data_IF_514687536758
#
_entry.id   IF_514687536758
#
_cell.length_a   1.000
_cell.length_b   1.000
_cell.length_c   1.000
_cell.angle_alpha   90.00
_cell.angle_beta   90.00
_cell.angle_gamma   90.00
#
_symmetry.space_group_name_H-M   'P 1'
#
loop_
_entity.id
_entity.type
_entity.pdbx_description
1 polymer ?
#
# COMPACT_ATOMS: atom_id res chain seq x y z
N UNK A 1 0.66 30.03 -5.92
CA UNK A 1 0.32 28.62 -6.22
C UNK A 1 -0.29 27.48 -5.88
N UNK A 2 -0.02 26.91 -6.88
CA UNK A 2 -1.07 25.55 -7.17
C UNK A 2 -0.67 24.97 -6.16
N UNK A 3 -1.62 23.75 -5.61
CA UNK A 3 -1.35 22.79 -4.63
C UNK A 3 -0.40 21.44 -5.16
N UNK A 4 0.23 21.09 -6.21
CA UNK A 4 0.86 20.42 -7.06
C UNK A 4 2.04 21.27 -7.03
N UNK A 5 2.26 22.73 -7.59
CA UNK A 5 3.41 23.34 -7.42
C UNK A 5 3.73 23.19 -6.09
N UNK A 6 3.13 23.90 -5.38
CA UNK A 6 3.36 23.84 -3.72
C UNK A 6 4.58 22.97 -3.37
N UNK A 7 4.45 21.72 -3.31
CA UNK A 7 4.78 20.08 -2.93
C UNK A 7 5.76 20.02 -3.50
N UNK A 8 5.97 20.57 -5.03
CA UNK A 8 7.41 20.19 -5.88
C UNK A 8 7.94 21.44 -5.41
N UNK A 9 7.55 22.55 -5.56
CA UNK A 9 9.03 23.32 -5.14
C UNK A 9 9.45 23.07 -3.31
N UNK A 10 8.22 22.74 -2.17
CA UNK A 10 9.30 22.58 -1.12
C UNK A 10 10.24 21.00 -1.19
N UNK A 11 9.77 20.03 -1.97
CA UNK A 11 10.72 19.12 -2.57
C UNK A 11 11.84 19.17 -3.11
N UNK A 12 11.75 20.55 -3.63
CA UNK A 12 13.15 21.08 -4.42
C UNK A 12 13.44 22.21 -3.31
N UNK A 13 12.98 21.80 -2.47
CA UNK A 13 13.94 23.25 -1.42
C UNK A 13 13.95 24.30 -2.00
N UNK A 14 12.77 24.90 -2.98
CA UNK A 14 12.16 26.37 -3.16
C UNK A 14 11.37 27.14 -2.55
N UNK A 15 11.37 28.12 -2.05
CA UNK A 15 10.39 29.36 -1.84
C UNK A 15 9.11 28.71 -2.30
N UNK A 16 8.43 28.77 -1.00
CA UNK A 16 6.64 28.46 -1.30
C UNK A 16 5.65 29.04 -0.79
N UNK A 17 4.59 29.22 -0.84
CA UNK A 17 3.44 30.40 -0.48
C UNK A 17 3.19 30.16 0.82
N UNK A 18 2.67 28.56 1.42
CA UNK A 18 2.83 28.28 2.03
C UNK A 18 3.23 26.82 2.40
N UNK A 19 3.54 26.12 4.00
CA UNK A 19 3.72 24.74 3.89
C UNK A 19 2.36 24.03 3.53
N UNK A 20 2.81 22.50 2.94
CA UNK A 20 2.48 21.76 2.15
C UNK A 20 1.48 21.01 3.18
N UNK A 21 0.48 21.21 2.99
CA UNK A 21 -0.78 19.99 3.97
C UNK A 21 -1.33 18.64 3.21
N UNK A 22 -0.82 18.32 4.01
CA UNK A 22 -1.92 16.16 3.69
C UNK A 22 -2.18 15.63 5.29
N UNK A 23 -3.65 15.83 5.00
CA UNK A 23 -4.25 14.88 5.99
C UNK A 23 -3.98 13.45 6.05
N UNK A 24 -2.85 13.16 5.53
CA UNK A 24 -3.01 11.45 5.46
C UNK A 24 -3.82 10.17 5.00
N UNK A 25 -3.92 9.59 5.58
CA UNK A 25 -4.87 8.04 5.40
C UNK A 25 -5.63 7.96 6.58
N UNK A 26 -7.13 8.78 6.81
CA UNK A 26 -7.62 8.88 8.02
C UNK A 26 -8.15 7.45 8.73
N UNK A 27 -7.98 7.02 9.40
CA UNK A 27 -8.77 5.65 9.99
C UNK A 27 -10.16 5.42 9.52
N UNK A 28 -10.80 4.64 8.96
CA UNK A 28 -12.20 4.43 8.90
C UNK A 28 -13.18 5.20 9.58
N UNK A 29 -12.88 4.63 11.37
CA UNK A 29 -13.48 5.61 12.15
C UNK A 29 -13.58 6.88 12.32
N UNK A 30 -12.47 7.72 11.60
CA UNK A 30 -12.31 9.06 11.71
C UNK A 30 -13.59 9.64 10.81
N UNK A 31 -13.61 9.01 9.74
CA UNK A 31 -14.13 9.68 8.09
C UNK A 31 -15.78 10.04 8.75
N UNK A 32 -16.58 9.01 9.53
CA UNK A 32 -17.76 9.88 9.99
C UNK A 32 -17.86 10.84 10.67
N UNK A 33 -16.74 10.89 12.03
CA UNK A 33 -16.50 12.82 12.20
C UNK A 33 -16.54 13.60 11.51
N UNK A 34 -15.53 13.29 10.38
CA UNK A 34 -15.47 14.45 9.29
C UNK A 34 -16.41 14.96 9.14
N UNK A 35 -17.44 13.79 8.21
CA UNK A 35 -18.59 13.89 7.67
C UNK A 35 -19.34 14.51 8.39
N UNK A 36 -19.72 14.47 9.45
CA UNK A 36 -21.44 14.66 11.07
C UNK A 36 -19.97 16.46 11.20
N UNK A 37 -18.99 16.83 10.98
CA UNK A 37 -18.44 18.46 10.95
C UNK A 37 -18.71 18.97 9.97
N UNK A 38 -18.13 18.33 8.75
CA UNK A 38 -18.65 19.40 7.58
C UNK A 38 -19.62 19.26 7.15
N UNK A 39 -20.54 18.12 7.33
CA UNK A 39 -21.90 17.83 6.99
C UNK A 39 -22.00 17.75 5.29
N UNK A 40 -20.70 16.92 5.32
CA UNK A 40 -21.27 15.99 3.75
C UNK A 40 -20.27 15.09 3.46
N UNK A 41 -20.63 13.90 3.20
CA UNK A 41 -20.31 12.28 3.19
C UNK A 41 -18.80 12.40 1.48
N UNK A 42 -19.25 13.44 1.21
CA UNK A 42 -18.37 13.38 0.00
C UNK A 42 -16.28 14.20 0.55
N UNK A 43 -16.08 13.09 0.45
CA UNK A 43 -14.09 13.28 0.98
C UNK A 43 -13.48 13.92 0.46
N UNK A 44 -13.36 13.96 -0.92
CA UNK A 44 -13.16 15.07 -1.53
C UNK A 44 -13.37 16.96 -1.43
N UNK A 45 -14.44 16.80 -1.19
CA UNK A 45 -15.03 18.16 -0.35
C UNK A 45 -14.24 18.51 0.41
N UNK A 46 -14.07 17.44 1.98
CA UNK A 46 -13.51 17.84 2.89
C UNK A 46 -12.38 17.83 2.54
N UNK A 47 -11.43 16.94 1.50
CA UNK A 47 -9.83 17.73 1.79
C UNK A 47 -9.94 18.43 0.77
N UNK A 48 -10.70 19.15 -0.24
CA UNK A 48 -10.85 20.93 -0.82
C UNK A 48 -10.92 21.86 0.98
N UNK A 49 -11.51 21.48 1.43
CA UNK A 49 -12.19 22.79 3.10
C UNK A 49 -10.94 22.79 3.57
N UNK A 50 -10.11 21.25 3.89
CA UNK A 50 -8.83 21.83 4.19
C UNK A 50 -7.40 22.28 3.71
N UNK A 51 -7.98 22.40 2.29
CA UNK A 51 -7.00 22.80 1.45
C UNK A 51 -5.62 21.69 1.35
N UNK A 52 -5.86 20.76 1.10
CA UNK A 52 -5.42 19.63 1.36
C UNK A 52 -4.26 19.36 -0.07
N UNK A 53 -3.33 19.27 -0.26
CA UNK A 53 -2.26 19.55 -1.50
C UNK A 53 -2.20 18.55 -2.05
N UNK A 54 -2.76 16.64 -1.49
CA UNK A 54 -2.15 16.36 -2.16
C UNK A 54 -3.37 14.96 -2.21
N UNK A 55 -3.61 13.96 -3.04
CA UNK A 55 -4.06 12.68 -3.15
C UNK A 55 -3.08 11.49 -3.68
N UNK A 56 -3.28 10.73 -2.50
CA UNK A 56 -2.97 9.61 -2.66
C UNK A 56 -3.72 8.75 -3.41
N UNK A 57 -3.52 7.94 -4.64
CA UNK A 57 -3.91 7.52 -5.54
C UNK A 57 -3.82 5.82 -5.63
N UNK A 58 -4.85 4.61 -5.07
CA UNK A 58 -4.48 3.31 -5.29
C UNK A 58 -4.13 3.56 -6.68
N UNK A 59 -3.05 2.28 -6.43
CA UNK A 59 -2.05 1.55 -7.68
C UNK A 59 -2.75 0.63 -8.61
N UNK A 60 -3.94 0.03 -8.35
CA UNK A 60 -4.34 -0.46 -8.93
C UNK A 60 -5.56 -1.44 -8.07
N UNK A 61 -6.54 -2.16 -8.70
CA UNK A 61 -7.40 -3.36 -8.66
C UNK A 61 -6.69 -4.70 -8.31
N UNK A 62 -7.58 -5.51 -7.53
CA UNK A 62 -6.60 -7.10 -7.98
C UNK A 62 -7.82 -8.02 -8.21
N UNK A 63 -8.35 -8.36 -9.34
CA UNK A 63 -9.19 -9.00 -9.94
C UNK A 63 -9.28 -10.44 -9.38
N UNK A 64 -8.82 -11.51 -8.94
CA UNK A 64 -9.17 -12.79 -8.36
C UNK A 64 -10.31 -13.48 -9.17
N UNK A 65 -9.94 -14.71 -9.77
CA UNK A 65 -11.23 -15.57 -10.22
C UNK A 65 -12.12 -16.08 -9.41
N UNK A 66 -11.95 -16.49 -8.40
CA UNK A 66 -12.40 -16.77 -7.22
C UNK A 66 -12.77 -15.86 -5.88
N UNK A 67 -12.62 -14.52 -6.65
CA UNK A 67 -12.66 -13.03 -5.69
C UNK A 67 -11.42 -13.57 -4.34
N UNK A 68 -10.27 -14.07 -4.34
CA UNK A 68 -9.44 -13.92 -3.42
C UNK A 68 -8.90 -12.92 -3.31
N UNK A 69 -8.08 -12.79 -1.87
CA UNK A 69 -7.20 -11.17 -1.37
C UNK A 69 -6.41 -11.25 -2.25
N UNK A 70 -5.39 -10.25 -2.51
CA UNK A 70 -4.40 -10.29 -3.27
C UNK A 70 -3.21 -11.37 -2.56
N UNK A 71 -3.17 -11.35 -1.43
CA UNK A 71 -2.38 -11.82 -0.48
C UNK A 71 -3.36 -12.47 0.62
N UNK A 72 -3.34 -14.41 0.57
CA UNK A 72 -4.33 -15.12 1.46
C UNK A 72 -3.39 -14.87 2.61
N UNK A 73 -3.64 -14.42 3.67
CA UNK A 73 -2.54 -14.81 4.81
C UNK A 73 -3.46 -15.87 5.82
N UNK A 74 -4.80 -16.27 5.66
CA UNK A 74 -5.55 -16.98 6.14
C UNK A 74 -4.72 -16.96 7.84
N UNK A 75 -5.24 -15.56 8.12
CA UNK A 75 -4.67 -15.64 9.69
C UNK A 75 -5.99 -16.19 10.56
N UNK A 76 -5.17 -16.82 12.16
CA UNK A 76 -6.36 -17.36 12.58
C UNK A 76 -7.01 -16.45 13.86
N UNK A 77 -6.94 -14.96 13.49
CA UNK A 77 -7.05 -13.62 14.26
C UNK A 77 -6.79 -12.45 14.06
N UNK A 78 -7.11 -11.40 14.58
CA UNK A 78 -6.17 -10.16 14.80
C UNK A 78 -5.20 -9.34 15.10
N UNK A 79 -5.07 -10.50 16.11
CA UNK A 79 -3.70 -9.86 17.08
C UNK A 79 -2.52 -10.26 16.15
N UNK A 80 -1.68 -9.51 16.47
CA UNK A 80 -0.15 -9.21 15.30
C UNK A 80 0.17 -10.52 15.88
N UNK A 81 0.62 -11.69 16.60
CA UNK A 81 0.88 -12.91 17.05
C UNK A 81 -0.20 -13.77 16.36
N UNK A 82 -1.28 -13.71 15.70
CA UNK A 82 -1.93 -14.71 15.69
C UNK A 82 -1.55 -15.09 14.25
N UNK A 83 -1.33 -16.51 14.29
CA UNK A 83 -0.78 -17.76 13.14
C UNK A 83 -1.89 -17.02 11.76
N UNK A 84 -0.59 -17.13 10.56
CA UNK A 84 -0.86 -17.13 9.70
C UNK A 84 -0.84 -18.19 8.53
N UNK A 85 -0.95 -18.50 7.24
CA UNK A 85 -1.10 -19.63 6.71
C UNK A 85 0.45 -20.59 7.16
N UNK A 86 1.32 -19.94 7.02
CA UNK A 86 2.71 -20.94 7.10
C UNK A 86 2.85 -20.80 8.71
N UNK A 87 2.55 -20.65 9.80
CA UNK A 87 2.83 -20.36 10.90
C UNK A 87 3.43 -21.87 11.33
N UNK A 88 3.40 -22.86 10.75
CA UNK A 88 3.53 -24.03 11.17
C UNK A 88 4.26 -25.26 10.01
N UNK A 89 4.37 -24.37 9.23
CA UNK A 89 5.46 -24.67 8.15
C UNK A 89 6.90 -24.80 8.01
N UNK A 90 7.75 -25.64 7.74
CA UNK A 90 9.00 -26.03 7.88
C UNK A 90 9.42 -26.71 6.57
N UNK A 91 8.76 -26.62 5.38
CA UNK A 91 9.43 -27.06 4.19
C UNK A 91 9.13 -25.98 3.03
N UNK A 92 9.83 -25.78 2.24
CA UNK A 92 10.19 -24.44 1.23
C UNK A 92 9.12 -25.04 0.35
N UNK A 93 9.16 -26.60 -0.56
CA UNK A 93 8.31 -26.85 -1.15
C UNK A 93 6.52 -26.61 -0.88
N UNK A 94 6.73 -26.50 0.56
CA UNK A 94 5.14 -26.37 0.81
C UNK A 94 4.66 -24.77 0.39
N UNK A 95 5.74 -23.94 0.75
CA UNK A 95 5.46 -22.65 0.44
C UNK A 95 5.75 -22.49 -1.18
N UNK A 96 6.60 -22.79 -2.36
CA UNK A 96 6.36 -22.72 -3.14
C UNK A 96 5.29 -23.38 -3.88
N UNK A 97 4.67 -24.54 -3.03
CA UNK A 97 3.36 -24.82 -4.03
C UNK A 97 2.20 -23.98 -3.36
N UNK A 98 2.06 -22.95 -2.76
CA UNK A 98 1.10 -22.13 -2.56
C UNK A 98 0.82 -21.39 -3.56
N UNK A 99 -0.85 -21.32 -3.65
CA UNK A 99 -1.54 -20.13 -4.33
C UNK A 99 -1.10 -18.32 -4.45
N UNK A 100 0.17 -18.16 -4.66
CA UNK A 100 0.77 -16.84 -4.44
C UNK A 100 0.24 -15.90 -5.76
N UNK A 101 -0.07 -14.86 -4.97
CA UNK A 101 -0.78 -13.86 -6.23
C UNK A 101 -0.08 -13.90 -7.71
N UNK A 102 -0.96 -13.76 -8.69
CA UNK A 102 -0.63 -13.55 -10.16
C UNK A 102 -0.98 -12.03 -10.62
N UNK A 103 0.12 -12.06 -10.98
CA UNK A 103 0.14 -9.95 -11.64
C UNK A 103 -0.67 -9.94 -12.79
N UNK A 104 -0.97 -11.09 -13.17
CA UNK A 104 -2.08 -10.79 -14.46
C UNK A 104 -3.49 -10.49 -14.15
N UNK A 105 -3.80 -10.55 -12.91
CA UNK A 105 -5.08 -10.28 -12.01
C UNK A 105 -5.15 -8.91 -11.86
N UNK A 106 -3.98 -7.89 -11.74
CA UNK A 106 -3.93 -6.92 -11.65
C UNK A 106 -4.69 -5.74 -12.90
N UNK A 107 -5.42 -5.00 -12.03
CA UNK A 107 -6.02 -4.00 -13.40
C UNK A 107 -5.35 -2.17 -13.08
N UNK A 108 -5.75 -1.56 -13.70
CA UNK A 108 -4.99 -0.07 -13.34
C UNK A 108 -5.76 0.85 -13.79
N UNK A 109 -7.04 0.57 -14.70
CA UNK A 109 -8.33 1.44 -15.44
C UNK A 109 -8.57 2.74 -14.47
N UNK A 110 -8.95 2.22 -13.58
CA UNK A 110 -9.18 3.16 -12.32
C UNK A 110 -8.38 4.05 -12.23
N UNK A 111 -7.06 3.76 -11.79
CA UNK A 111 -6.05 4.35 -11.51
C UNK A 111 -5.31 5.03 -11.83
N UNK A 112 -5.44 5.09 -13.71
CA UNK A 112 -4.80 5.54 -14.30
C UNK A 112 -6.12 7.04 -15.25
N UNK A 113 -7.61 6.46 -14.65
CA UNK A 113 -8.77 7.66 -15.06
C UNK A 113 -8.58 8.47 -13.41
N UNK A 114 -8.41 7.98 -12.23
CA UNK A 114 -8.11 8.88 -11.40
C UNK A 114 -7.00 9.91 -11.13
N UNK A 115 -5.60 9.04 -11.50
CA UNK A 115 -4.35 10.19 -11.86
C UNK A 115 -4.66 11.36 -12.89
N UNK A 116 -5.89 10.71 -13.64
CA UNK A 116 -5.47 12.30 -15.38
C UNK A 116 -6.80 13.19 -14.54
N UNK A 117 -7.77 12.39 -13.75
CA UNK A 117 -8.77 13.57 -13.36
C UNK A 117 -8.41 14.08 -11.78
N UNK A 118 -7.13 14.40 -11.49
CA UNK A 118 -7.32 14.67 -9.61
C UNK A 118 -7.16 15.89 -9.79
N UNK A 119 -6.88 16.76 -11.02
CA UNK A 119 -6.62 17.89 -11.14
C UNK A 119 -4.89 18.60 -10.98
N UNK A 120 -5.29 19.69 -9.79
CA UNK A 120 -3.83 20.75 -10.06
C UNK A 120 -3.21 20.16 -8.68
N UNK A 121 -3.25 18.62 -7.56
CA UNK A 121 -2.77 18.46 -6.71
C UNK A 121 -1.66 17.08 -7.10
N UNK A 122 -0.81 16.94 -6.17
CA UNK A 122 -0.14 16.54 -5.83
C UNK A 122 -0.28 14.99 -5.76
N UNK A 123 0.30 13.56 -6.45
CA UNK A 123 -0.26 12.41 -6.61
C UNK A 123 0.69 11.45 -6.09
N UNK A 124 1.18 11.29 -5.07
CA UNK A 124 2.09 10.01 -4.71
C UNK A 124 1.16 9.49 -5.30
N UNK A 125 1.40 7.57 -5.47
CA UNK A 125 0.54 6.41 -5.62
C UNK A 125 1.69 5.60 -5.60
N UNK A 126 1.45 4.13 -5.65
CA UNK A 126 2.24 2.99 -5.82
C UNK A 126 2.06 1.63 -4.62
N UNK A 127 2.33 0.75 -4.58
CA UNK A 127 1.78 -0.52 -4.30
C UNK A 127 1.80 -0.32 -2.76
N UNK A 128 2.69 0.42 -2.25
CA UNK A 128 3.05 0.68 -0.47
C UNK A 128 4.28 -0.44 -0.29
N UNK A 129 4.06 -1.61 -0.88
CA UNK A 129 5.02 -3.00 -0.81
C UNK A 129 5.53 -3.04 0.73
N UNK A 130 4.27 -3.09 1.42
CA UNK A 130 4.70 -3.13 3.28
C UNK A 130 5.09 -4.55 3.22
N UNK A 131 6.58 -5.24 2.28
CA UNK A 131 6.98 -6.68 2.75
C UNK A 131 7.17 -7.24 4.21
N UNK A 132 7.55 -6.43 5.23
CA UNK A 132 7.59 -7.00 6.32
C UNK A 132 6.81 -7.42 6.89
N UNK A 133 5.46 -6.67 6.87
CA UNK A 133 4.40 -7.00 7.37
C UNK A 133 3.68 -8.28 6.86
N UNK A 134 3.66 -8.11 5.45
CA UNK A 134 2.99 -9.31 4.66
C UNK A 134 3.62 -10.27 5.61
N UNK A 135 4.80 -10.05 4.98
CA UNK A 135 5.78 -11.55 5.30
C UNK A 135 5.47 -12.41 7.05
N UNK A 136 5.24 -11.49 7.85
CA UNK A 136 5.11 -11.52 9.09
C UNK A 136 3.66 -12.33 9.20
N UNK A 137 2.60 -11.83 8.46
CA UNK A 137 1.27 -11.99 8.58
C UNK A 137 0.63 -13.21 8.09
N UNK A 138 1.86 -14.10 6.88
CA UNK A 138 1.54 -15.60 6.77
C UNK A 138 2.10 -16.07 7.72
N UNK A 139 3.03 -15.67 8.90
CA UNK A 139 3.26 -16.45 10.16
C UNK A 139 2.92 -16.13 11.42
N UNK A 140 2.54 -14.91 11.48
CA UNK A 140 2.18 -14.41 12.87
C UNK A 140 3.51 -13.86 13.25
N UNK A 141 3.50 -12.63 13.66
CA UNK A 141 4.78 -12.21 14.54
C UNK A 141 5.84 -12.96 15.23
N UNK A 142 5.43 -13.69 16.25
CA UNK A 142 6.05 -14.36 16.99
C UNK A 142 6.59 -15.83 16.41
N UNK A 143 5.89 -16.35 15.73
CA UNK A 143 6.46 -17.30 14.73
C UNK A 143 7.14 -16.81 13.72
N UNK A 144 7.36 -15.77 13.10
CA UNK A 144 7.90 -15.04 11.94
C UNK A 144 9.38 -14.79 12.55
N UNK A 145 9.71 -14.40 13.68
CA UNK A 145 10.47 -13.97 14.44
C UNK A 145 11.56 -15.64 14.56
N UNK A 146 10.93 -16.50 15.14
CA UNK A 146 11.32 -17.59 16.10
C UNK A 146 12.03 -17.83 14.53
N UNK A 147 11.00 -18.21 13.54
CA UNK A 147 11.81 -18.90 12.28
C UNK A 147 12.68 -18.67 11.35
N UNK A 148 12.73 -17.12 11.55
CA UNK A 148 14.08 -16.18 11.40
C UNK A 148 15.38 -17.21 11.44
N UNK A 149 15.33 -17.95 12.92
CA UNK A 149 16.33 -18.70 13.28
C UNK A 149 16.02 -19.95 12.63
N UNK A 150 15.25 -20.41 13.02
CA UNK A 150 15.23 -21.84 13.05
C UNK A 150 14.86 -22.57 11.77
N UNK A 151 13.95 -21.80 10.66
CA UNK A 151 14.18 -22.22 9.63
C UNK A 151 13.67 -21.10 8.41
N UNK A 152 14.96 -20.39 8.36
CA UNK A 152 15.75 -19.25 7.51
C UNK A 152 15.22 -19.04 6.36
N UNK A 153 15.34 -20.63 5.58
CA UNK A 153 15.42 -20.68 4.07
C UNK A 153 13.50 -20.63 4.07
N UNK A 154 12.84 -21.20 4.72
CA UNK A 154 11.21 -20.95 4.73
C UNK A 154 10.65 -19.24 4.83
N UNK A 155 11.24 -18.80 5.26
CA UNK A 155 11.08 -17.45 5.63
C UNK A 155 11.48 -16.47 4.29
N UNK A 156 12.92 -16.99 4.15
CA UNK A 156 13.10 -16.78 2.29
C UNK A 156 12.60 -16.81 1.45
N UNK A 157 12.09 -17.73 1.23
CA UNK A 157 11.39 -18.54 0.40
C UNK A 157 10.04 -17.86 0.20
N UNK A 158 9.26 -17.09 1.23
CA UNK A 158 7.91 -16.93 1.68
C UNK A 158 8.32 -15.09 0.66
N UNK A 159 9.18 -14.62 1.90
CA UNK A 159 9.82 -13.14 1.45
C UNK A 159 10.42 -12.86 -0.28
N UNK A 160 11.06 -13.88 -0.91
CA UNK A 160 10.83 -13.90 -2.35
C UNK A 160 9.72 -13.77 -2.98
N UNK A 161 8.61 -14.82 -2.85
CA UNK A 161 7.33 -14.72 -3.54
C UNK A 161 6.63 -13.28 -2.87
N UNK A 162 6.98 -12.89 -2.09
CA UNK A 162 6.06 -11.34 -1.84
C UNK A 162 6.80 -9.97 -2.15
N UNK A 163 7.95 -10.49 -2.28
CA UNK A 163 9.08 -9.13 -3.30
C UNK A 163 8.66 -9.24 -4.88
N UNK A 164 9.07 -10.51 -5.18
CA UNK A 164 8.97 -10.73 -6.75
C UNK A 164 7.56 -10.32 -7.34
N UNK A 165 6.77 -10.69 -6.27
CA UNK A 165 5.44 -10.15 -6.90
C UNK A 165 5.25 -7.98 -6.92
N UNK A 166 5.72 -7.84 -5.79
CA UNK A 166 5.69 -6.52 -5.85
C UNK A 166 6.49 -5.49 -7.01
N UNK A 167 8.21 -6.47 -7.26
CA UNK A 167 8.66 -6.13 -8.35
C UNK A 167 8.13 -6.15 -9.23
N UNK A 168 7.23 -7.20 -10.05
CA UNK A 168 6.14 -6.67 -11.25
C UNK A 168 5.46 -6.44 -11.20
N UNK A 169 4.46 -5.78 -10.01
CA UNK A 169 3.63 -5.26 -9.73
C UNK A 169 3.86 -3.53 -10.03
N UNK A 170 4.79 -3.45 -9.49
CA UNK A 170 5.40 -2.01 -9.77
C UNK A 170 6.04 -1.87 -11.65
N UNK A 171 6.52 -2.67 -11.53
CA UNK A 171 7.10 -2.77 -13.17
C UNK A 171 6.04 -2.38 -13.74
N UNK A 172 4.79 -3.05 -13.84
CA UNK A 172 3.52 -3.04 -14.69
C UNK A 172 2.67 -1.55 -14.10
N UNK A 173 2.33 -1.40 -13.29
CA UNK A 173 2.27 0.41 -12.85
C UNK A 173 3.03 1.27 -13.73
N UNK A 174 4.05 1.36 -12.99
CA UNK A 174 5.18 2.35 -13.79
C UNK A 174 4.92 2.51 -15.34
N UNK A 175 4.78 1.03 -15.73
CA UNK A 175 4.59 1.05 -17.61
C UNK A 175 3.21 2.02 -17.97
N UNK A 176 2.47 2.10 -17.37
CA UNK A 176 1.10 2.61 -17.52
C UNK A 176 0.89 3.61 -16.77
N UNK A 177 1.49 4.01 -15.83
CA UNK A 177 1.17 5.21 -14.90
C UNK A 177 2.22 6.24 -14.13
N UNK A 178 3.47 5.63 -14.73
CA UNK A 178 4.78 6.31 -14.27
C UNK A 178 4.92 7.59 -14.26
N UNK A 179 4.71 8.39 -15.48
CA UNK A 179 4.23 10.15 -16.30
C UNK A 179 3.06 10.32 -15.57
N UNK A 180 2.37 9.61 -15.24
CA UNK A 180 1.19 10.28 -14.14
C UNK A 180 1.05 10.80 -12.84
N UNK A 181 2.00 9.85 -12.02
CA UNK A 181 2.54 10.17 -10.75
C UNK A 181 3.29 11.68 -10.50
N UNK A 182 3.63 12.15 -9.07
CA UNK A 182 4.32 12.88 -8.92
C UNK A 182 5.70 11.86 -7.35
N UNK A 183 5.04 11.51 -7.02
CA UNK A 183 5.80 10.11 -6.13
C UNK A 183 5.16 8.98 -5.79
N UNK A 184 6.35 8.13 -6.13
CA UNK A 184 6.54 6.58 -5.35
C UNK A 184 5.83 6.48 -3.62
N UNK A 185 5.09 5.99 -3.28
CA UNK A 185 4.49 5.56 -1.89
C UNK A 185 5.23 4.29 -1.70
N UNK A 186 5.86 4.32 -0.68
CA UNK A 186 6.97 3.53 0.04
C UNK A 186 6.66 3.67 1.40
N UNK A 187 6.48 2.53 2.33
CA UNK A 187 5.91 2.21 3.93
C UNK A 187 6.19 0.78 4.15
N UNK A 188 7.33 0.81 5.07
CA UNK A 188 7.71 -0.82 6.16
C UNK A 188 7.84 0.24 7.62
N UNK A 189 7.85 -0.81 8.66
CA UNK A 189 7.98 -0.25 9.95
C UNK A 189 9.91 -0.69 10.49
N UNK A 190 10.94 -0.47 9.28
CA UNK A 190 12.19 -0.77 9.71
C UNK A 190 12.73 0.03 10.84
N UNK A 191 12.17 1.23 10.88
CA UNK A 191 12.61 2.33 11.93
C UNK A 191 12.32 2.65 12.86
N UNK A 192 11.02 1.79 13.58
CA UNK A 192 10.54 2.63 14.75
C UNK A 192 11.42 2.40 15.65
N UNK A 193 10.92 2.79 16.73
CA UNK A 193 11.85 3.55 18.23
C UNK A 193 12.34 2.05 19.04
#
# INVERSE_FOLDING_TARGET
MNHRQRLQAIIAGEPADRCGFWLGNPHADTWPILEGHFGTDDHEQILQQFDDDMRWIRPGAYHHPEARPMFDFQRKGRELAAGGVFADCDSVDEVDAFDWPNPDYLDFTDTISSLQTAGDVYRPSGFWCPFFHYVADFFGMENYFVKMYTHADVVHAVTRHVVDFHLEANRRFFAVAGDLIDAYFFGNDFGTQ
#
